data_IF_619492647039
#
_entry.id   IF_619492647039
#
_cell.length_a   1.000
_cell.length_b   1.000
_cell.length_c   1.000
_cell.angle_alpha   90.00
_cell.angle_beta   90.00
_cell.angle_gamma   90.00
#
_symmetry.space_group_name_H-M   'P 1'
#
loop_
_entity.id
_entity.type
_entity.pdbx_description
1 polymer ?
#
# COMPACT_ATOMS: atom_id res chain seq x y z
N UNK A 1 52.83 -11.45 37.51
CA UNK A 1 51.53 -12.20 36.81
C UNK A 1 50.73 -10.99 36.76
N UNK A 2 50.35 -10.03 35.65
CA UNK A 2 49.46 -9.32 35.41
C UNK A 2 48.84 -9.65 34.05
N UNK A 3 47.75 -9.68 34.25
CA UNK A 3 46.80 -10.11 33.44
C UNK A 3 46.02 -8.53 32.96
N UNK A 4 46.79 -8.17 31.73
CA UNK A 4 45.92 -7.38 31.04
C UNK A 4 44.55 -8.05 30.05
N UNK A 5 42.96 -7.36 30.65
CA UNK A 5 42.20 -7.83 29.46
C UNK A 5 42.39 -6.99 28.29
N UNK A 6 42.41 -8.51 27.53
CA UNK A 6 41.80 -8.23 25.69
C UNK A 6 40.53 -7.45 25.88
N UNK A 7 40.43 -6.21 25.55
CA UNK A 7 39.38 -5.09 24.87
C UNK A 7 39.07 -5.40 23.53
N UNK A 8 38.21 -6.59 23.53
CA UNK A 8 37.57 -7.29 22.34
C UNK A 8 37.14 -5.51 21.46
N UNK A 9 37.62 -5.06 20.51
CA UNK A 9 36.89 -3.87 19.53
C UNK A 9 35.39 -3.92 19.38
N UNK A 10 35.07 -2.57 20.20
CA UNK A 10 33.58 -2.24 19.84
C UNK A 10 33.35 -1.84 18.83
N UNK A 11 32.95 -2.41 17.85
CA UNK A 11 32.14 -2.66 16.63
C UNK A 11 31.14 -0.85 16.85
N UNK A 12 31.37 0.12 17.05
CA UNK A 12 30.39 0.98 16.53
C UNK A 12 30.08 0.86 15.26
N UNK A 13 28.92 0.18 15.02
CA UNK A 13 27.78 -0.02 14.07
C UNK A 13 27.09 1.44 13.94
N UNK A 14 27.67 2.20 13.62
CA UNK A 14 27.44 3.86 13.30
C UNK A 14 27.23 3.88 11.24
N UNK A 15 26.86 2.70 10.99
CA UNK A 15 26.60 2.59 9.54
C UNK A 15 24.49 3.23 9.40
N UNK A 16 24.50 4.50 9.33
CA UNK A 16 23.31 4.65 8.88
C UNK A 16 22.94 3.93 7.45
N UNK A 17 21.70 2.90 7.63
CA UNK A 17 21.28 1.85 6.74
C UNK A 17 20.77 3.01 5.34
N UNK A 18 20.81 2.20 3.84
CA UNK A 18 20.70 3.25 3.20
C UNK A 18 19.35 3.65 3.08
N UNK A 19 19.00 5.17 2.60
CA UNK A 19 17.79 6.16 2.07
C UNK A 19 17.59 4.60 1.10
N UNK A 20 16.24 4.47 0.71
CA UNK A 20 15.46 4.00 -0.18
C UNK A 20 13.88 4.06 -1.10
N UNK A 21 13.95 4.66 -1.96
CA UNK A 21 12.79 5.03 -2.41
C UNK A 21 11.59 4.09 -2.57
N UNK A 22 10.45 4.56 -2.30
CA UNK A 22 9.06 3.34 -2.03
C UNK A 22 8.29 4.49 -2.72
N UNK A 23 7.39 3.54 -3.64
CA UNK A 23 6.08 3.93 -4.65
C UNK A 23 4.99 2.57 -4.07
N UNK A 24 4.28 3.37 -3.40
CA UNK A 24 3.00 2.96 -3.09
C UNK A 24 1.71 2.68 -3.95
N UNK A 25 1.45 2.15 -4.38
CA UNK A 25 0.61 1.95 -5.07
C UNK A 25 -1.18 1.47 -4.22
N UNK A 26 -2.36 1.89 -4.21
CA UNK A 26 -3.60 1.93 -3.67
C UNK A 26 -4.32 1.75 -4.78
N UNK A 27 -5.39 0.39 -5.08
CA UNK A 27 -6.08 0.50 -6.06
C UNK A 27 -7.38 -0.61 -5.46
N UNK A 28 -8.69 -0.12 -5.71
CA UNK A 28 -9.84 -1.35 -6.08
C UNK A 28 -9.60 -1.39 -7.08
N UNK A 29 -9.38 -2.61 -7.41
CA UNK A 29 -9.82 -3.12 -9.48
C UNK A 29 -11.37 -3.46 -9.54
N UNK A 30 -12.28 -3.56 -8.95
CA UNK A 30 -13.49 -3.16 -9.13
C UNK A 30 -13.90 -5.13 -9.10
N UNK A 31 -14.56 -6.27 -8.53
CA UNK A 31 -14.49 -7.24 -8.49
C UNK A 31 -15.11 -7.67 -9.68
N UNK A 32 -15.14 -8.97 -9.79
CA UNK A 32 -15.63 -9.80 -11.37
C UNK A 32 -17.04 -9.64 -11.50
N UNK A 33 -17.92 -9.04 -11.11
CA UNK A 33 -19.33 -9.20 -11.26
C UNK A 33 -19.80 -9.82 -12.82
N UNK A 34 -20.82 -10.91 -11.80
CA UNK A 34 -21.52 -11.62 -13.13
C UNK A 34 -22.78 -10.48 -13.06
N UNK A 35 -23.06 -8.66 -12.78
CA UNK A 35 -23.88 -8.03 -13.53
C UNK A 35 -23.38 -7.10 -13.21
N UNK A 36 -22.74 -6.79 -14.27
CA UNK A 36 -22.07 -4.96 -14.42
C UNK A 36 -22.84 -4.02 -14.22
N UNK A 37 -23.07 -2.78 -13.98
CA UNK A 37 -23.20 -1.53 -13.86
C UNK A 37 -23.29 -1.30 -15.59
N UNK A 38 -24.27 0.10 -15.51
CA UNK A 38 -23.95 1.07 -16.92
C UNK A 38 -22.46 1.35 -17.19
N UNK A 39 -21.85 0.72 -18.14
CA UNK A 39 -20.40 1.43 -18.48
C UNK A 39 -19.11 0.49 -17.73
N UNK A 40 -19.83 -0.54 -16.94
CA UNK A 40 -18.58 -1.30 -16.38
C UNK A 40 -18.69 -2.96 -17.56
N UNK A 41 -17.56 -2.97 -18.01
CA UNK A 41 -17.12 -3.92 -18.98
C UNK A 41 -16.59 -5.33 -18.04
N UNK A 42 -17.39 -6.51 -18.34
CA UNK A 42 -16.66 -7.79 -17.95
C UNK A 42 -15.13 -7.29 -17.46
N UNK A 43 -14.65 -8.39 -16.62
CA UNK A 43 -13.50 -8.37 -16.00
C UNK A 43 -12.33 -8.49 -17.19
N UNK A 44 -12.37 -9.75 -18.19
CA UNK A 44 -11.66 -9.66 -19.12
C UNK A 44 -11.60 -8.96 -20.01
N UNK A 45 -12.44 -7.99 -20.11
CA UNK A 45 -12.16 -6.89 -21.07
C UNK A 45 -11.61 -5.11 -20.33
N UNK A 46 -11.28 -6.03 -18.98
CA UNK A 46 -10.70 -4.54 -17.98
C UNK A 46 -9.65 -4.70 -17.48
N UNK A 47 -9.14 -6.06 -17.37
CA UNK A 47 -8.06 -6.88 -16.99
C UNK A 47 -6.84 -6.26 -17.43
N UNK A 48 -6.59 -6.18 -18.99
CA UNK A 48 -5.54 -5.80 -19.64
C UNK A 48 -4.93 -4.53 -19.19
N UNK A 49 -6.26 -3.77 -19.41
CA UNK A 49 -5.82 -2.41 -18.83
C UNK A 49 -5.85 -2.07 -17.14
N UNK A 50 -6.31 -2.45 -16.70
CA UNK A 50 -5.75 -2.58 -14.87
C UNK A 50 -4.07 -2.91 -14.96
N UNK A 51 -3.82 -4.16 -15.76
CA UNK A 51 -2.54 -4.54 -15.34
C UNK A 51 -1.14 -3.97 -16.68
N UNK A 52 -1.84 -3.06 -17.37
CA UNK A 52 -1.03 -2.30 -18.30
C UNK A 52 -0.69 -1.10 -17.15
N UNK A 53 -1.53 -0.63 -16.26
CA UNK A 53 -1.22 0.38 -15.57
C UNK A 53 -0.64 0.03 -14.36
N UNK A 54 -0.37 -0.71 -13.89
CA UNK A 54 -0.26 -1.38 -12.82
C UNK A 54 1.67 -1.91 -12.94
N UNK A 55 1.69 -2.36 -14.69
CA UNK A 55 3.02 -2.80 -14.79
C UNK A 55 3.92 -0.60 -15.26
N UNK A 56 2.78 0.05 -15.75
CA UNK A 56 3.29 1.63 -16.12
C UNK A 56 4.03 1.89 -15.05
N UNK A 57 3.33 1.94 -14.20
CA UNK A 57 3.19 2.56 -12.66
C UNK A 57 4.67 2.18 -12.25
N UNK A 58 4.97 0.62 -12.10
CA UNK A 58 5.78 -0.52 -11.55
C UNK A 58 7.10 -0.66 -11.88
N UNK A 59 7.32 0.20 -13.64
CA UNK A 59 7.67 0.23 -14.20
C UNK A 59 9.71 0.06 -13.87
N UNK A 60 10.37 -1.07 -13.53
CA UNK A 60 11.82 -0.78 -13.01
C UNK A 60 11.64 -0.85 -11.51
N UNK A 61 10.49 -0.99 -10.82
CA UNK A 61 10.59 -0.80 -9.34
C UNK A 61 10.61 -2.17 -8.69
N UNK A 62 10.43 -3.41 -9.58
CA UNK A 62 10.10 -4.87 -9.18
C UNK A 62 11.63 -5.27 -9.03
N UNK A 63 12.51 -4.85 -8.78
CA UNK A 63 14.23 -5.53 -9.01
C UNK A 63 14.60 -6.43 -9.87
N UNK A 64 14.00 -6.42 -11.33
CA UNK A 64 14.36 -7.12 -12.53
C UNK A 64 15.43 -6.18 -13.12
N UNK A 65 15.21 -4.96 -13.24
CA UNK A 65 15.95 -4.08 -14.00
C UNK A 65 17.68 -4.24 -14.02
N UNK A 66 17.84 -4.34 -15.22
CA UNK A 66 19.37 -4.77 -14.96
C UNK A 66 20.42 -3.56 -14.66
N UNK A 67 21.40 -3.48 -13.88
CA UNK A 67 21.84 -1.98 -13.18
C UNK A 67 22.80 -2.19 -14.78
N UNK A 68 22.93 -0.73 -15.08
CA UNK A 68 23.94 0.12 -15.91
C UNK A 68 25.46 -0.55 -15.61
N UNK A 69 25.90 -0.34 -14.17
CA UNK A 69 26.68 -0.73 -13.81
C UNK A 69 26.57 -1.94 -12.71
N UNK A 70 27.40 -3.02 -12.31
CA UNK A 70 27.42 -3.99 -11.57
C UNK A 70 27.10 -4.27 -10.34
N UNK A 71 26.35 -2.84 -9.78
CA UNK A 71 26.50 -2.95 -8.14
C UNK A 71 24.98 -2.64 -8.04
N UNK A 72 24.66 -4.05 -6.90
CA UNK A 72 23.69 -4.69 -6.51
C UNK A 72 22.90 -3.25 -5.58
N UNK A 73 22.48 -2.41 -6.29
CA UNK A 73 21.35 -1.45 -5.56
C UNK A 73 19.70 -1.03 -6.27
N UNK A 74 19.12 -1.92 -5.80
CA UNK A 74 17.75 -1.65 -5.79
C UNK A 74 17.60 -0.70 -4.72
N UNK A 75 17.63 0.87 -5.40
CA UNK A 75 17.66 1.81 -4.44
C UNK A 75 16.10 2.36 -3.87
N UNK A 76 15.19 1.70 -5.30
CA UNK A 76 13.80 2.20 -5.52
C UNK A 76 13.03 0.79 -5.52
N UNK A 77 11.69 0.43 -4.89
CA UNK A 77 10.73 -0.31 -5.04
C UNK A 77 9.45 -0.24 -5.10
N UNK A 78 8.11 -0.92 -5.55
CA UNK A 78 6.82 -0.41 -5.54
C UNK A 78 6.17 -1.59 -4.56
N UNK A 79 5.06 -1.20 -3.42
CA UNK A 79 4.08 -2.03 -3.36
C UNK A 79 2.98 -1.43 -3.93
N UNK A 80 2.02 -2.48 -3.59
CA UNK A 80 1.02 -2.69 -4.52
C UNK A 80 -0.42 -3.37 -3.45
N UNK A 81 -0.89 -2.15 -3.51
CA UNK A 81 -2.40 -2.71 -2.17
C UNK A 81 -3.64 -2.59 -3.53
N UNK A 82 -4.19 -3.83 -3.17
CA UNK A 82 -5.70 -4.01 -4.19
C UNK A 82 -6.93 -3.88 -3.41
N UNK A 83 -7.77 -3.93 -3.72
CA UNK A 83 -9.12 -4.21 -2.94
C UNK A 83 -9.93 -4.74 -4.26
N UNK A 84 -11.22 -5.36 -3.54
CA UNK A 84 -12.07 -6.34 -4.60
C UNK A 84 -11.88 -7.19 -5.36
N UNK A 85 -10.45 -7.65 -4.94
CA UNK A 85 -9.65 -8.76 -5.99
C UNK A 85 -10.04 -10.56 -5.47
N UNK A 86 -11.35 -10.95 -6.83
CA UNK A 86 -11.50 -12.17 -6.35
C UNK A 86 -10.49 -13.34 -6.61
N UNK A 87 -10.50 -14.33 -5.65
CA UNK A 87 -8.92 -15.45 -6.24
C UNK A 87 -8.67 -15.54 -7.43
N UNK A 88 -9.57 -15.79 -9.04
CA UNK A 88 -9.10 -15.81 -10.21
C UNK A 88 -8.53 -14.30 -10.80
N UNK A 89 -8.79 -13.15 -10.21
CA UNK A 89 -8.67 -11.81 -10.47
C UNK A 89 -7.07 -11.93 -9.97
N UNK A 90 -6.48 -12.20 -8.78
CA UNK A 90 -5.78 -12.25 -8.29
C UNK A 90 -4.71 -13.15 -8.79
N UNK A 91 -5.22 -14.33 -9.27
CA UNK A 91 -4.52 -15.40 -10.52
C UNK A 91 -4.07 -14.83 -11.86
N UNK A 92 -5.38 -13.75 -12.29
CA UNK A 92 -5.06 -13.71 -13.77
C UNK A 92 -3.63 -12.25 -13.39
N UNK A 93 -3.66 -11.66 -11.87
CA UNK A 93 -2.52 -10.54 -12.16
C UNK A 93 -1.48 -11.03 -11.94
N UNK A 94 -1.10 -11.78 -11.15
CA UNK A 94 -0.10 -12.21 -10.63
C UNK A 94 0.45 -13.50 -11.58
N UNK A 95 0.04 -14.10 -12.65
CA UNK A 95 0.83 -14.71 -13.52
C UNK A 95 1.31 -13.87 -15.00
N UNK A 96 0.05 -12.60 -14.82
CA UNK A 96 0.81 -12.18 -16.32
C UNK A 96 1.84 -11.02 -15.69
N UNK A 97 1.62 -10.73 -14.32
CA UNK A 97 3.28 -9.69 -13.59
C UNK A 97 4.63 -10.57 -13.82
N UNK A 98 4.27 -11.89 -13.61
CA UNK A 98 5.29 -12.98 -13.44
C UNK A 98 5.52 -13.48 -14.74
N UNK A 99 5.03 -13.10 -15.82
CA UNK A 99 5.35 -13.37 -17.16
C UNK A 99 5.84 -12.31 -17.44
N UNK A 100 7.63 -13.28 -18.12
CA UNK A 100 8.27 -12.01 -18.92
C UNK A 100 8.07 -11.67 -20.01
N UNK A 101 8.11 -10.11 -20.47
CA UNK A 101 8.04 -9.48 -21.92
C UNK A 101 9.08 -10.73 -22.68
N UNK A 102 9.16 -11.54 -23.41
CA UNK A 102 9.79 -12.20 -24.25
C UNK A 102 10.71 -12.09 -24.50
N UNK A 103 11.76 -12.22 -23.68
CA UNK A 103 13.15 -11.99 -23.73
C UNK A 103 14.20 -13.01 -23.01
N UNK A 104 15.51 -13.78 -23.95
CA UNK A 104 15.70 -15.00 -23.59
C UNK A 104 16.95 -14.65 -22.35
N UNK A 105 16.41 -13.85 -20.98
CA UNK A 105 17.18 -13.84 -19.81
C UNK A 105 16.40 -14.24 -18.70
N UNK A 106 16.95 -15.48 -18.76
CA UNK A 106 16.50 -16.18 -17.48
C UNK A 106 16.33 -15.46 -15.93
N UNK A 107 15.63 -15.36 -15.37
CA UNK A 107 15.19 -14.88 -14.22
C UNK A 107 16.07 -15.93 -13.69
N UNK A 108 16.17 -15.54 -12.14
CA UNK A 108 16.16 -16.50 -10.80
C UNK A 108 15.23 -17.04 -10.78
N UNK A 109 15.56 -18.05 -10.17
CA UNK A 109 14.37 -19.24 -10.06
C UNK A 109 13.02 -19.09 -9.13
N UNK A 110 12.04 -18.33 -9.61
CA UNK A 110 11.15 -17.69 -8.29
C UNK A 110 10.09 -16.93 -9.61
N UNK A 111 9.06 -16.68 -8.66
CA UNK A 111 8.25 -15.26 -9.12
C UNK A 111 8.67 -13.88 -9.00
N UNK A 112 8.92 -13.16 -9.68
CA UNK A 112 9.05 -11.39 -10.03
C UNK A 112 8.55 -10.77 -8.13
N UNK A 113 7.14 -10.83 -8.71
CA UNK A 113 5.89 -10.49 -7.41
C UNK A 113 5.23 -11.75 -6.77
N UNK A 114 5.68 -11.54 -5.68
CA UNK A 114 4.53 -12.29 -4.16
C UNK A 114 3.46 -11.34 -4.05
N UNK A 115 2.75 -12.13 -3.17
CA UNK A 115 1.26 -11.26 -2.39
C UNK A 115 1.63 -11.98 -0.64
N UNK A 116 0.95 -11.07 0.14
CA UNK A 116 0.23 -11.52 0.43
C UNK A 116 -1.30 -11.37 1.00
N UNK A 117 -2.07 -11.95 1.80
CA UNK A 117 -3.76 -11.69 2.49
C UNK A 117 -4.21 -13.19 1.94
N UNK A 118 -5.11 -12.91 2.43
CA UNK A 118 -6.34 -13.94 2.00
C UNK A 118 -8.42 -14.07 1.57
N UNK A 119 -9.07 -14.56 1.03
CA UNK A 119 -10.43 -14.17 0.52
C UNK A 119 -10.78 -14.04 1.85
N UNK A 120 -11.82 -12.95 2.09
CA UNK A 120 -12.36 -12.66 3.26
C UNK A 120 -14.19 -13.45 3.69
N UNK A 121 -14.18 -14.08 2.91
CA UNK A 121 -15.32 -14.96 3.74
C UNK A 121 -14.89 -16.16 4.56
N UNK A 122 -13.48 -17.22 4.18
CA UNK A 122 -13.24 -18.22 4.88
C UNK A 122 -11.41 -18.04 5.24
N UNK A 123 -10.79 -16.91 5.13
CA UNK A 123 -9.42 -17.05 5.37
C UNK A 123 -8.36 -17.56 4.61
N UNK A 124 -9.23 -18.09 3.60
CA UNK A 124 -8.45 -18.70 2.46
C UNK A 124 -8.72 -17.95 0.95
N UNK A 125 -9.73 -18.80 0.49
CA UNK A 125 -9.88 -18.10 -0.81
C UNK A 125 -11.26 -17.69 -1.61
N UNK A 126 -11.81 -17.38 -0.64
CA UNK A 126 -13.47 -17.23 -0.79
C UNK A 126 -13.56 -16.08 -0.60
N UNK A 127 -14.72 -15.35 -0.56
CA UNK A 127 -14.64 -13.82 -1.13
C UNK A 127 -13.57 -13.07 -1.82
N UNK A 128 -13.81 -11.73 -1.72
CA UNK A 128 -12.91 -10.43 -2.02
C UNK A 128 -11.69 -10.91 -1.29
N UNK A 129 -10.54 -10.34 -1.56
CA UNK A 129 -9.33 -10.41 -0.77
C UNK A 129 -8.92 -8.96 -1.06
N UNK A 130 -7.89 -8.35 0.09
CA UNK A 130 -7.27 -6.85 0.22
C UNK A 130 -5.84 -7.27 0.14
N UNK A 131 -5.23 -7.86 -1.14
CA UNK A 131 -4.09 -8.27 -1.02
C UNK A 131 -2.55 -7.16 -1.06
N UNK A 132 -1.54 -7.57 -0.42
CA UNK A 132 -0.50 -6.47 -0.51
C UNK A 132 0.45 -7.60 -1.76
N UNK A 133 0.59 -7.02 -2.74
CA UNK A 133 2.03 -7.35 -3.87
C UNK A 133 3.17 -6.72 -3.64
N UNK A 134 4.19 -7.38 -3.54
CA UNK A 134 5.25 -6.80 -3.70
C UNK A 134 6.63 -7.88 -4.14
N UNK A 135 7.47 -6.99 -4.49
CA UNK A 135 8.72 -7.80 -5.61
C UNK A 135 10.48 -8.58 -4.46
N UNK A 136 9.74 -9.68 -4.66
CA UNK A 136 10.70 -10.55 -4.19
C UNK A 136 12.00 -10.68 -4.34
N UNK A 137 12.47 -9.97 -5.54
CA UNK A 137 14.04 -9.53 -5.61
C UNK A 137 14.54 -8.48 -4.34
N UNK A 138 13.44 -7.88 -4.04
CA UNK A 138 13.84 -6.38 -3.19
C UNK A 138 13.45 -6.72 -1.97
N UNK A 139 12.02 -7.37 -1.48
CA UNK A 139 11.77 -7.59 -0.45
C UNK A 139 12.05 -8.86 0.01
N UNK A 140 12.13 -9.31 1.46
CA UNK A 140 12.20 -10.29 2.44
C UNK A 140 10.65 -9.92 3.05
N UNK A 141 9.66 -11.09 2.73
CA UNK A 141 8.78 -11.24 4.24
C UNK A 141 9.28 -11.42 5.36
N UNK A 142 8.55 -10.69 6.48
CA UNK A 142 9.37 -11.44 7.95
C UNK A 142 8.09 -11.69 8.69
N UNK A 143 7.28 -11.08 7.98
CA UNK A 143 5.41 -11.52 8.73
C UNK A 143 4.52 -11.23 8.13
N UNK A 144 3.34 -12.01 8.07
CA UNK A 144 1.81 -11.37 8.05
C UNK A 144 1.12 -11.75 8.80
N UNK A 145 -0.11 -10.79 8.82
CA UNK A 145 -1.08 -11.35 9.55
C UNK A 145 -2.33 -11.05 8.56
N UNK A 146 -3.46 -11.18 8.93
CA UNK A 146 -4.79 -11.14 8.61
C UNK A 146 -5.83 -11.04 9.53
N UNK A 147 -6.62 -9.94 9.67
CA UNK A 147 -7.51 -9.50 10.96
C UNK A 147 -9.04 -8.83 10.23
N UNK A 148 -9.49 -9.76 10.94
CA UNK A 148 -11.12 -9.04 10.37
C UNK A 148 -11.76 -8.06 10.89
N UNK A 149 -12.06 -7.18 10.49
CA UNK A 149 -12.57 -5.89 10.92
C UNK A 149 -14.39 -5.82 11.67
N UNK A 150 -14.19 -6.88 12.66
CA UNK A 150 -15.33 -6.93 13.82
C UNK A 150 -14.92 -7.21 15.20
N UNK A 151 -16.28 -7.72 15.78
CA UNK A 151 -16.03 -7.88 17.46
C UNK A 151 -14.59 -9.14 17.46
N UNK A 152 -14.67 -10.17 16.84
CA UNK A 152 -13.99 -10.94 16.69
C UNK A 152 -12.79 -11.01 15.41
N UNK A 153 -11.83 -10.35 15.85
CA UNK A 153 -11.12 -10.31 14.78
C UNK A 153 -9.69 -11.57 14.21
N UNK A 154 -9.75 -12.32 14.82
CA UNK A 154 -9.16 -13.50 14.80
C UNK A 154 -9.44 -14.72 13.41
N UNK A 155 -11.20 -14.14 13.46
CA UNK A 155 -11.88 -15.49 12.25
C UNK A 155 -12.74 -14.45 11.43
N UNK A 156 -12.89 -14.80 10.17
CA UNK A 156 -14.19 -14.41 9.39
C UNK A 156 -15.48 -14.40 10.25
N UNK A 157 -15.81 -13.08 10.27
CA UNK A 157 -17.16 -12.12 10.43
C UNK A 157 -17.79 -11.11 10.46
N UNK A 158 -19.22 -10.53 10.48
CA UNK A 158 -19.67 -9.57 10.41
C UNK A 158 -19.03 -8.71 11.34
N UNK A 159 -18.51 -7.18 11.17
CA UNK A 159 -18.60 -6.25 11.94
C UNK A 159 -19.70 -5.55 12.48
N UNK A 160 -20.29 -5.35 13.70
CA UNK A 160 -21.37 -4.53 13.67
C UNK A 160 -22.64 -4.33 12.69
N UNK A 161 -23.01 -3.12 11.71
CA UNK A 161 -23.77 -2.94 10.79
C UNK A 161 -23.44 -3.21 9.71
N UNK A 162 -21.68 -3.65 9.28
CA UNK A 162 -21.22 -3.81 8.19
C UNK A 162 -22.14 -4.71 7.37
N UNK A 163 -22.33 -4.27 5.86
CA UNK A 163 -22.90 -5.03 4.64
C UNK A 163 -22.19 -6.71 4.27
N UNK A 164 -21.10 -6.52 4.71
CA UNK A 164 -20.01 -7.58 4.00
C UNK A 164 -18.55 -7.91 5.48
N UNK A 165 -18.11 -9.06 5.24
CA UNK A 165 -16.88 -9.44 6.05
C UNK A 165 -16.26 -8.54 5.84
N UNK A 166 -15.40 -7.82 6.36
CA UNK A 166 -14.03 -7.17 5.87
C UNK A 166 -12.75 -7.33 6.65
N UNK A 167 -11.44 -7.30 6.33
CA UNK A 167 -10.39 -7.01 6.67
C UNK A 167 -9.47 -6.10 6.59
N UNK A 168 -8.68 -6.30 7.60
CA UNK A 168 -6.65 -5.76 7.13
C UNK A 168 -5.88 -6.86 6.69
N UNK A 169 -5.18 -6.79 5.83
CA UNK A 169 -3.95 -7.31 5.41
C UNK A 169 -3.02 -6.69 5.91
N UNK A 170 -1.81 -7.17 6.47
CA UNK A 170 -0.55 -6.56 7.22
C UNK A 170 0.74 -7.66 6.84
N UNK A 171 1.64 -6.91 6.03
CA UNK A 171 2.62 -7.13 5.43
C UNK A 171 4.12 -6.50 6.59
N UNK A 172 5.23 -7.24 7.52
CA UNK A 172 6.66 -6.57 7.95
C UNK A 172 6.87 -7.25 6.75
N UNK A 173 7.74 -5.84 5.85
CA UNK A 173 8.97 -6.19 4.62
C UNK A 173 9.62 -5.35 5.09
N UNK A 174 11.12 -6.27 4.69
CA UNK A 174 12.67 -6.04 5.02
C UNK A 174 13.02 -5.76 3.51
N UNK A 175 13.44 -4.57 3.08
CA UNK A 175 14.24 -3.94 2.06
C UNK A 175 15.74 -4.81 2.14
N UNK A 176 15.70 -5.67 1.09
CA UNK A 176 17.41 -6.11 1.37
C UNK A 176 18.67 -5.79 1.68
N UNK A 177 18.56 -4.76 0.63
CA UNK A 177 20.05 -4.01 0.47
C UNK A 177 20.05 -3.17 1.71
N UNK A 178 19.06 -2.23 1.89
CA UNK A 178 19.13 -1.62 3.20
C UNK A 178 18.79 -1.87 4.49
N UNK A 179 18.31 -3.01 4.52
CA UNK A 179 18.13 -3.79 5.73
C UNK A 179 17.11 -3.08 6.57
N UNK A 180 16.46 -1.75 6.00
CA UNK A 180 15.02 -1.07 6.26
C UNK A 180 13.79 -2.17 6.09
N UNK A 181 13.30 -2.23 6.96
CA UNK A 181 11.83 -2.41 7.51
C UNK A 181 10.45 -1.73 7.69
N UNK A 182 9.60 -2.11 6.66
CA UNK A 182 8.57 -1.38 6.58
C UNK A 182 6.89 -2.55 7.03
N UNK A 183 6.12 -2.04 7.45
CA UNK A 183 4.77 -2.62 7.74
C UNK A 183 4.03 -1.73 6.85
N UNK A 184 3.84 -2.28 5.93
CA UNK A 184 2.80 -2.55 4.75
C UNK A 184 1.58 -3.16 5.05
N UNK A 185 0.54 -2.03 5.16
CA UNK A 185 -0.87 -2.77 5.31
C UNK A 185 -2.18 -2.13 4.04
N UNK A 186 -2.97 -3.38 4.28
CA UNK A 186 -4.65 -2.57 3.31
C UNK A 186 -5.23 -2.98 4.06
N UNK A 187 -6.88 -2.07 3.74
CA UNK A 187 -7.97 -2.65 3.98
C UNK A 187 -8.85 -2.14 2.97
N UNK A 188 -9.82 -2.55 3.01
CA UNK A 188 -11.03 -2.24 2.39
C UNK A 188 -12.53 -2.33 3.16
N UNK A 189 -12.96 -1.08 3.64
CA UNK A 189 -13.31 -1.16 4.69
C UNK A 189 -15.41 -0.94 4.11
N UNK A 190 -16.08 -0.63 5.27
CA UNK A 190 -17.23 -1.19 4.82
C UNK A 190 -18.33 -0.05 4.12
N UNK A 191 -19.10 -0.26 3.30
CA UNK A 191 -19.61 0.80 2.31
C UNK A 191 -21.12 1.39 3.11
N UNK A 192 -22.08 -0.03 3.78
CA UNK A 192 -23.11 0.70 4.40
C UNK A 192 -22.60 1.04 5.56
N UNK A 193 -22.12 0.16 6.33
CA UNK A 193 -22.05 0.39 7.98
C UNK A 193 -21.10 1.11 8.49
N UNK A 194 -21.80 2.84 9.14
CA UNK A 194 -20.66 3.41 9.79
C UNK A 194 -20.23 2.88 10.81
N UNK A 195 -20.94 2.22 11.83
CA UNK A 195 -20.16 2.23 12.71
C UNK A 195 -19.54 0.81 12.90
N UNK A 196 -19.50 -0.04 11.84
CA UNK A 196 -18.47 -0.27 11.34
C UNK A 196 -17.75 -0.11 10.84
N UNK A 197 -17.19 0.97 10.15
CA UNK A 197 -16.13 1.94 9.72
C UNK A 197 -15.67 2.50 11.04
N UNK A 198 -16.46 3.06 12.23
CA UNK A 198 -15.60 3.94 13.07
C UNK A 198 -14.90 2.79 14.09
N UNK A 199 -15.06 1.48 14.20
CA UNK A 199 -14.59 0.27 15.17
C UNK A 199 -13.35 -0.23 13.86
N UNK A 200 -13.49 -0.38 12.78
CA UNK A 200 -12.49 -0.71 11.89
C UNK A 200 -11.54 0.16 11.96
N UNK A 201 -11.82 1.60 12.28
CA UNK A 201 -10.48 2.21 12.73
C UNK A 201 -9.34 1.94 13.55
N UNK A 202 -10.60 1.58 14.50
CA UNK A 202 -10.19 1.68 16.16
C UNK A 202 -9.33 0.34 16.15
N UNK A 203 -9.51 -0.95 15.26
CA UNK A 203 -8.84 -2.20 15.35
C UNK A 203 -8.02 -1.99 14.52
N UNK A 204 -7.70 -1.23 13.32
CA UNK A 204 -6.40 -1.14 12.26
C UNK A 204 -5.62 -0.31 13.09
N UNK A 205 -5.72 0.75 14.20
CA UNK A 205 -4.79 1.37 14.57
C UNK A 205 -4.27 1.18 15.78
N UNK A 206 -5.06 -0.07 16.42
CA UNK A 206 -4.26 -0.91 17.70
C UNK A 206 -3.56 -2.00 17.25
N UNK A 207 -3.85 -2.55 15.69
CA UNK A 207 -2.99 -3.53 15.15
C UNK A 207 -2.24 -3.06 14.57
N UNK A 208 -1.72 -2.04 13.79
CA UNK A 208 -0.70 -1.10 13.45
C UNK A 208 0.35 -1.00 14.46
N UNK A 209 -0.12 -0.51 15.68
CA UNK A 209 0.31 -0.21 16.82
C UNK A 209 1.37 -1.64 17.29
N UNK A 210 0.41 -2.37 17.55
CA UNK A 210 0.79 -3.71 18.07
C UNK A 210 1.90 -4.09 16.84
N UNK A 211 1.84 -4.35 15.92
CA UNK A 211 2.84 -4.77 14.88
C UNK A 211 4.17 -4.14 14.79
N UNK A 212 4.00 -2.67 14.95
CA UNK A 212 4.68 -1.96 14.84
C UNK A 212 5.58 -1.83 16.17
N UNK A 213 5.49 -2.11 17.57
CA UNK A 213 5.94 -2.52 18.50
C UNK A 213 6.67 -3.83 18.26
N UNK A 214 6.06 -4.62 17.77
CA UNK A 214 6.61 -6.01 17.86
C UNK A 214 7.88 -6.26 16.90
N UNK A 215 7.87 -5.86 16.17
CA UNK A 215 8.87 -6.13 14.72
C UNK A 215 9.65 -4.64 14.50
N UNK A 216 9.73 -3.64 15.31
CA UNK A 216 10.92 -2.67 15.63
C UNK A 216 12.45 -3.15 15.66
N UNK A 217 13.24 -2.65 15.06
CA UNK A 217 14.68 -3.04 15.57
C UNK A 217 15.33 -1.89 16.39
N UNK A 218 15.14 -0.29 16.50
CA UNK A 218 15.95 0.08 16.63
C UNK A 218 14.93 1.55 17.23
N UNK A 219 14.01 2.11 16.07
CA UNK A 219 13.20 3.15 16.38
C UNK A 219 11.71 2.57 16.14
N UNK A 220 11.26 3.47 16.54
CA UNK A 220 9.48 3.23 15.43
C UNK A 220 9.26 2.36 14.39
N UNK A 221 8.96 1.71 13.96
CA UNK A 221 8.70 0.94 12.35
C UNK A 221 8.25 1.86 11.50
N UNK A 222 7.97 2.17 10.49
CA UNK A 222 7.67 2.95 9.31
C UNK A 222 6.75 1.93 9.34
N UNK A 223 5.15 2.51 8.82
CA UNK A 223 3.74 1.96 8.45
C UNK A 223 3.67 3.26 7.10
N UNK A 224 2.87 2.23 6.26
CA UNK A 224 1.91 2.64 5.41
C UNK A 224 1.10 1.38 5.87
N UNK A 225 -0.18 2.34 5.49
CA UNK A 225 -1.97 2.21 5.79
C UNK A 225 -2.75 2.56 4.06
N UNK A 226 -2.75 1.54 3.07
CA UNK A 226 -3.57 1.92 1.72
C UNK A 226 -4.70 1.31 1.24
N UNK A 227 -5.70 1.82 0.86
CA UNK A 227 -6.86 1.30 0.87
C UNK A 227 -8.43 2.01 0.72
N UNK A 228 -9.16 1.48 0.48
CA UNK A 228 -10.50 2.13 0.24
C UNK A 228 -11.39 2.22 1.63
N UNK A 229 -11.63 3.35 1.82
CA UNK A 229 -12.20 3.44 3.18
C UNK A 229 -13.53 3.51 3.22
N UNK A 230 -14.25 4.01 1.99
CA UNK A 230 -15.75 3.78 1.95
C UNK A 230 -15.89 5.34 2.75
N UNK A 231 -15.29 6.20 2.83
CA UNK A 231 -15.15 7.11 4.02
C UNK A 231 -14.43 8.48 2.94
N UNK A 232 -15.51 9.53 2.93
CA UNK A 232 -15.17 10.78 2.67
C UNK A 232 -13.84 11.80 3.71
N UNK A 233 -13.29 12.55 3.43
CA UNK A 233 -12.32 13.29 4.40
C UNK A 233 -13.13 13.84 5.22
N UNK A 234 -14.70 14.10 5.28
CA UNK A 234 -15.35 14.31 6.31
C UNK A 234 -16.30 13.52 7.23
N UNK A 235 -16.14 12.21 6.80
CA UNK A 235 -16.82 11.06 7.40
C UNK A 235 -15.96 10.52 8.64
N UNK A 236 -16.61 9.90 9.13
CA UNK A 236 -16.07 9.01 10.98
C UNK A 236 -14.63 8.41 10.60
N UNK A 237 -14.73 7.53 9.35
CA UNK A 237 -13.49 6.73 9.31
C UNK A 237 -12.29 7.28 9.11
N UNK A 238 -12.50 8.27 8.57
CA UNK A 238 -11.52 9.56 8.17
C UNK A 238 -10.92 10.22 8.95
N UNK A 239 -11.95 10.95 9.55
CA UNK A 239 -12.03 11.81 10.73
C UNK A 239 -10.79 10.98 11.86
N UNK A 240 -11.17 9.67 11.92
CA UNK A 240 -10.84 8.96 12.92
C UNK A 240 -9.84 8.67 12.79
N UNK A 241 -9.19 8.54 11.44
CA UNK A 241 -7.74 8.09 11.52
C UNK A 241 -6.94 9.51 11.36
N UNK A 242 -7.49 10.46 10.75
CA UNK A 242 -6.81 11.62 10.76
C UNK A 242 -6.65 12.32 12.55
N UNK A 243 -7.50 11.87 13.28
CA UNK A 243 -7.57 12.43 14.74
C UNK A 243 -6.68 11.70 15.22
N UNK A 244 -6.02 10.01 15.11
CA UNK A 244 -5.23 9.28 15.59
C UNK A 244 -3.52 9.88 16.13
N UNK A 245 -2.92 10.42 15.82
CA UNK A 245 -1.81 11.72 15.78
C UNK A 245 -1.10 10.22 15.50
N UNK A 246 -1.19 8.88 15.13
CA UNK A 246 -0.27 8.04 14.54
C UNK A 246 -0.28 7.61 12.80
N UNK A 247 -1.49 8.06 12.08
CA UNK A 247 -1.49 8.50 11.01
C UNK A 247 -1.64 9.51 10.33
N UNK A 248 -0.68 9.90 9.10
CA UNK A 248 -1.05 11.21 8.34
C UNK A 248 -1.48 10.60 6.68
N UNK A 249 -2.34 11.35 6.69
CA UNK A 249 -2.50 11.27 5.28
C UNK A 249 -1.46 11.89 3.93
N UNK A 250 -1.09 10.97 3.07
CA UNK A 250 0.58 11.71 2.92
C UNK A 250 -0.05 12.33 1.39
N UNK A 251 -1.53 12.69 0.98
CA UNK A 251 -1.84 14.14 0.10
C UNK A 251 -1.23 15.45 0.73
N UNK A 252 -1.58 15.40 2.38
CA UNK A 252 -1.99 16.58 2.86
C UNK A 252 -0.45 16.91 3.38
N UNK A 253 0.72 16.12 3.05
CA UNK A 253 2.24 16.20 2.51
C UNK A 253 2.37 16.59 1.71
N UNK A 254 1.59 17.28 0.51
CA UNK A 254 2.26 17.61 -1.26
C UNK A 254 1.18 18.74 -1.23
N UNK A 255 2.07 19.97 -1.17
CA UNK A 255 0.96 20.95 -2.03
C UNK A 255 0.32 20.77 -2.96
N UNK A 256 -1.06 21.91 -3.00
CA UNK A 256 -2.09 21.70 -4.20
C UNK A 256 -1.20 21.61 -5.57
N UNK A 257 -0.64 22.77 -5.96
CA UNK A 257 0.62 22.93 -6.92
C UNK A 257 1.61 21.70 -7.32
N UNK A 258 1.68 20.76 -6.62
CA UNK A 258 2.05 19.74 -6.72
C UNK A 258 1.88 18.35 -6.92
N UNK A 259 0.39 18.34 -6.54
CA UNK A 259 -0.30 17.05 -6.39
C UNK A 259 -0.71 16.60 -8.64
N UNK A 260 -0.79 15.33 -8.97
CA UNK A 260 -0.92 15.35 -10.19
C UNK A 260 -1.81 14.93 -10.20
N UNK A 261 -2.39 14.85 -11.72
CA UNK A 261 -3.83 13.80 -11.80
C UNK A 261 -4.99 14.75 -11.17
N UNK A 262 -6.02 13.53 -10.78
CA UNK A 262 -6.98 14.00 -10.49
C UNK A 262 -7.24 13.68 -9.24
N UNK A 263 -8.43 14.89 -8.79
CA UNK A 263 -9.00 14.58 -7.35
C UNK A 263 -9.60 13.57 -6.68
N UNK A 264 -10.87 13.11 -7.12
CA UNK A 264 -11.66 12.35 -7.17
C UNK A 264 -11.17 10.75 -7.44
N UNK A 265 -11.16 10.23 -6.64
CA UNK A 265 -10.84 8.35 -6.49
C UNK A 265 -11.98 7.05 -6.38
N UNK A 266 -13.48 7.73 -6.67
CA UNK A 266 -14.41 7.06 -6.91
C UNK A 266 -15.22 7.37 -8.30
N UNK A 267 -15.60 6.77 -9.19
CA UNK A 267 -16.38 7.62 -10.57
C UNK A 267 -17.49 6.56 -10.50
N UNK A 268 -18.01 5.35 -10.33
CA UNK A 268 -18.98 4.44 -10.28
C UNK A 268 -19.25 4.39 -11.56
N UNK A 269 -18.03 4.01 -12.63
CA UNK A 269 -17.84 4.27 -13.52
C UNK A 269 -18.93 5.36 -14.77
N UNK A 270 -19.01 6.58 -14.16
CA UNK A 270 -19.26 7.61 -14.63
C UNK A 270 -18.35 8.40 -14.97
N UNK A 271 -18.33 9.26 -15.78
CA UNK A 271 -17.58 10.65 -16.10
C UNK A 271 -17.82 12.20 -15.04
N UNK A 272 -19.44 12.05 -14.54
CA UNK A 272 -19.62 13.43 -14.53
C UNK A 272 -20.71 13.20 -13.08
N UNK A 273 -20.32 11.95 -12.10
CA UNK A 273 -21.04 12.03 -10.91
C UNK A 273 -20.72 12.64 -9.43
N UNK A 274 -19.24 13.16 -9.72
CA UNK A 274 -19.17 14.20 -8.38
C UNK A 274 -17.77 14.88 -8.89
N UNK A 275 -18.25 16.17 -8.73
CA UNK A 275 -17.62 17.02 -9.27
C UNK A 275 -16.83 18.09 -8.02
N UNK A 276 -17.17 17.31 -6.45
CA UNK A 276 -16.54 17.60 -5.56
C UNK A 276 -15.54 16.50 -4.68
N UNK A 277 -15.09 17.20 -3.46
CA UNK A 277 -14.17 16.50 -2.82
C UNK A 277 -14.83 15.14 -1.85
N UNK A 278 -16.45 15.34 -2.45
CA UNK A 278 -16.82 13.63 -2.05
C UNK A 278 -16.96 12.79 -2.92
N UNK A 279 -15.98 13.06 -3.69
CA UNK A 279 -14.88 11.67 -4.68
C UNK A 279 -14.18 10.64 -3.74
N UNK A 280 -13.56 11.27 -2.67
CA UNK A 280 -11.99 10.58 -2.19
C UNK A 280 -12.40 9.66 -1.20
N UNK A 281 -12.19 8.71 -1.50
CA UNK A 281 -12.33 7.50 -0.70
C UNK A 281 -11.58 6.19 -0.36
N UNK A 282 -10.31 6.82 -1.35
CA UNK A 282 -9.14 5.72 -1.50
C UNK A 282 -8.10 6.44 -1.23
N UNK A 283 -6.67 6.46 0.07
CA UNK A 283 -6.21 6.94 0.70
C UNK A 283 -4.80 5.76 0.99
N UNK A 284 -3.45 6.85 1.03
CA UNK A 284 -2.18 6.66 1.82
C UNK A 284 -1.91 6.90 2.81
N UNK A 285 -1.72 6.57 3.66
CA UNK A 285 -1.62 7.21 5.52
C UNK A 285 0.14 6.47 5.34
N UNK A 286 0.67 7.07 6.14
CA UNK A 286 2.02 7.05 6.43
C UNK A 286 2.13 7.53 8.24
N UNK A 287 2.91 6.74 8.81
CA UNK A 287 3.29 6.24 9.97
C UNK A 287 4.49 5.75 10.48
N UNK A 288 4.46 6.06 11.70
CA UNK A 288 4.01 7.29 13.11
C UNK A 288 3.89 8.42 12.54
N UNK A 289 3.08 9.29 13.05
CA UNK A 289 2.56 10.80 12.62
C UNK A 289 4.03 11.48 13.10
N UNK A 290 4.65 11.39 14.11
CA UNK A 290 6.04 12.22 14.14
C UNK A 290 7.38 11.47 13.24
N UNK A 291 7.39 10.94 12.56
CA UNK A 291 8.11 10.45 11.21
C UNK A 291 8.05 10.49 10.58
N UNK A 292 7.12 11.44 10.17
CA UNK A 292 6.64 11.66 8.37
C UNK A 292 7.60 13.98 8.42
N UNK A 293 8.31 14.04 7.29
CA UNK A 293 9.00 15.28 7.40
C UNK A 293 7.91 16.12 7.19
N UNK A 294 7.78 17.02 7.81
CA UNK A 294 6.92 18.26 7.51
C UNK A 294 7.65 19.26 7.08
N UNK A 295 7.57 19.23 5.59
CA UNK A 295 8.28 20.19 4.78
C UNK A 295 8.00 21.72 5.21
N UNK A 296 8.54 22.48 5.91
CA UNK A 296 8.13 23.81 5.42
C UNK A 296 8.55 24.41 4.38
N UNK A 297 7.80 24.54 3.60
CA UNK A 297 7.91 25.44 2.06
C UNK A 297 8.49 26.92 2.41
N UNK A 298 10.06 27.16 2.31
CA UNK A 298 10.85 28.19 2.81
C UNK A 298 11.93 28.48 3.45
N UNK A 299 12.54 27.80 3.57
CA UNK A 299 14.03 27.78 4.56
C UNK A 299 14.70 26.30 5.06
N UNK A 300 15.48 26.20 4.33
CA UNK A 300 17.06 25.19 4.65
C UNK A 300 16.05 24.26 5.14
N UNK A 301 16.97 22.72 4.47
CA UNK A 301 17.21 21.42 4.78
C UNK A 301 17.70 21.29 6.37
N UNK A 302 17.10 21.49 7.65
CA UNK A 302 16.94 21.06 8.38
C UNK A 302 16.23 19.99 8.63
N UNK A 303 16.00 18.63 8.49
CA UNK A 303 15.50 17.30 8.89
C UNK A 303 15.80 17.53 10.57
N UNK A 304 14.26 18.27 11.05
CA UNK A 304 14.38 18.00 12.40
C UNK A 304 14.31 16.26 12.57
N UNK A 305 14.90 15.93 13.85
CA UNK A 305 14.62 15.01 14.29
C UNK A 305 13.79 13.52 14.58
N UNK A 306 14.23 12.42 14.23
CA UNK A 306 12.97 11.28 14.08
C UNK A 306 12.28 10.86 12.78
N UNK A 307 12.70 11.76 11.72
CA UNK A 307 11.95 11.49 10.58
C UNK A 307 12.11 10.66 9.63
N UNK A 308 11.62 9.67 9.09
CA UNK A 308 11.84 8.37 8.72
C UNK A 308 11.30 8.72 7.03
N UNK A 309 10.45 9.16 6.96
CA UNK A 309 9.42 9.38 5.64
C UNK A 309 9.39 10.83 4.87
N UNK A 310 10.09 11.03 3.55
CA UNK A 310 9.87 12.26 3.11
C UNK A 310 9.35 11.35 2.12
N UNK A 311 8.28 12.55 1.81
CA UNK A 311 6.92 12.43 0.60
C UNK A 311 7.32 13.33 -0.44
N UNK A 312 7.72 12.61 -1.85
CA UNK A 312 8.16 13.09 -3.09
C UNK A 312 6.71 13.27 -4.19
N UNK A 313 6.15 12.80 -3.82
CA UNK A 313 4.49 12.81 -4.83
C UNK A 313 3.76 11.77 -4.16
N UNK A 314 2.50 12.90 -4.61
CA UNK A 314 0.99 12.08 -4.87
C UNK A 314 0.36 12.26 -6.18
N UNK A 315 -0.32 11.17 -6.44
CA UNK A 315 -1.33 11.22 -7.72
C UNK A 315 -2.41 10.59 -7.43
N UNK A 316 -3.73 11.09 -8.36
CA UNK A 316 -4.79 10.11 -8.64
C UNK A 316 -4.45 10.00 -9.93
N UNK A 317 -4.78 8.81 -10.36
CA UNK A 317 -4.36 8.32 -11.91
C UNK A 317 -5.85 8.37 -12.52
N UNK A 318 -5.91 8.60 -14.07
CA UNK A 318 -6.94 8.39 -14.54
C UNK A 318 -7.43 7.07 -14.82
N UNK A 319 -8.89 6.73 -14.52
CA UNK A 319 -9.46 5.19 -14.53
C UNK A 319 -10.24 4.66 -16.11
N UNK A 320 -9.77 5.90 -17.15
CA UNK A 320 -10.92 5.83 -18.22
C UNK A 320 -9.87 6.71 -19.18
N UNK A 321 -9.37 6.25 -20.48
CA UNK A 321 -8.80 7.20 -21.62
C UNK A 321 -9.59 6.88 -22.89
N UNK A 322 -9.25 7.20 -23.77
CA UNK A 322 -9.79 7.68 -25.09
C UNK A 322 -10.69 6.34 -26.00
N UNK A 323 -10.29 4.93 -25.53
CA UNK A 323 -11.10 3.98 -25.98
C UNK A 323 -12.72 4.31 -24.44
N UNK A 324 -12.77 4.63 -24.07
CA UNK A 324 -13.73 4.95 -22.87
C UNK A 324 -14.01 3.75 -22.34
N UNK A 325 -13.00 2.82 -21.82
CA UNK A 325 -13.34 1.56 -21.13
C UNK A 325 -12.61 2.23 -19.88
N UNK A 326 -13.39 2.38 -18.83
CA UNK A 326 -13.25 2.09 -17.39
C UNK A 326 -12.38 0.75 -16.92
N UNK A 327 -11.25 1.29 -16.39
CA UNK A 327 -10.01 0.40 -15.42
C UNK A 327 -10.99 -0.18 -14.17
N UNK A 328 -11.57 0.47 -13.85
CA UNK A 328 -12.24 0.09 -12.48
C UNK A 328 -13.00 1.66 -12.28
N UNK A 329 -14.49 1.31 -11.71
CA UNK A 329 -14.61 2.42 -10.82
C UNK A 329 -14.40 3.24 -9.70
N UNK A 330 -13.06 2.78 -9.47
CA UNK A 330 -11.55 3.66 -8.79
C UNK A 330 -10.45 4.10 -9.78
N UNK A 331 -10.14 4.92 -9.46
CA UNK A 331 -8.93 5.53 -9.69
C UNK A 331 -7.88 5.30 -8.68
N UNK A 332 -6.93 4.43 -9.35
CA UNK A 332 -5.64 4.26 -8.47
C UNK A 332 -4.53 5.49 -7.94
N UNK A 333 -4.73 5.06 -6.71
CA UNK A 333 -3.74 6.54 -6.05
C UNK A 333 -2.15 5.89 -5.63
N UNK A 334 -1.57 6.98 -6.36
CA UNK A 334 0.01 6.58 -5.94
C UNK A 334 0.71 7.84 -4.87
N UNK A 335 1.28 7.09 -4.00
CA UNK A 335 2.06 8.01 -3.48
C UNK A 335 3.99 7.81 -3.45
N UNK A 336 4.59 8.55 -3.72
CA UNK A 336 6.00 8.49 -3.61
C UNK A 336 7.09 8.89 -2.99
N UNK A 337 7.72 7.80 -1.93
CA UNK A 337 7.98 8.49 -0.84
C UNK A 337 9.46 7.78 -1.13
N UNK A 338 10.12 8.41 0.49
CA UNK A 338 11.40 8.16 -0.23
C UNK A 338 11.94 7.70 1.85
N UNK A 339 11.85 6.20 2.81
CA UNK A 339 12.83 6.19 3.44
C UNK A 339 13.80 6.55 4.14
N UNK A 340 14.08 7.16 4.62
CA UNK A 340 15.34 7.57 5.67
C UNK A 340 16.40 6.68 6.19
#
# INVERSE_FOLDING_TARGET
>A
MQFWPLQLPFFSSNSSRPAFHLRILTFNIRYATGSPFTNEKPWAERFPRVLNQIQHETRFLDGTSIPADSSPQHSAASIICLQEVLHNQLVDLLNSLNELPSSNDKLADGPIWAHVGVGRDDGHQKGEYSPILYPVAVFNLLHTETIWLSPTPEKPSLGWDAGSIRLLTIAVLEHKVSGRRILASTTHLDNEGSKSRENSVTIILESLKRVGRDWSTEDELPVVLAGDFNSFPTQEAYLGMAASDYMYDLRDSVPASRRYGEEITFTGFQKEKWSDEQGRIDFIWLGPGDAVCKHNHGVKEEVEGNCQWIVDGYTVLSNVFDDGVYLSDHRCVVGDVRLL
#
